data_IF_025271671553
#
_entry.id   IF_025271671553
#
_cell.length_a   1.000
_cell.length_b   1.000
_cell.length_c   1.000
_cell.angle_alpha   90.00
_cell.angle_beta   90.00
_cell.angle_gamma   90.00
#
_symmetry.space_group_name_H-M   'P 1'
#
loop_
_entity.id
_entity.type
_entity.pdbx_description
1 polymer ?
#
# COMPACT_ATOMS: atom_id res chain seq x y z
N UNK A 1 19.91 -4.98 9.34
CA UNK A 1 18.79 -3.81 10.07
C UNK A 1 18.35 -4.62 11.09
N UNK A 2 18.18 -4.02 12.44
CA UNK A 2 17.40 -4.92 13.38
C UNK A 2 16.37 -3.87 13.68
N UNK A 3 14.89 -4.85 13.65
CA UNK A 3 14.01 -3.53 13.80
C UNK A 3 13.62 -4.28 15.62
N UNK A 4 13.72 -2.89 16.30
CA UNK A 4 13.74 -3.29 17.86
C UNK A 4 12.12 -3.67 18.06
N UNK A 5 11.35 -2.99 17.49
CA UNK A 5 9.59 -3.80 17.85
C UNK A 5 9.61 -5.06 17.53
N UNK A 6 10.76 -5.62 17.04
CA UNK A 6 10.38 -7.47 16.97
C UNK A 6 11.25 -7.85 17.91
N UNK A 7 11.49 -7.34 18.63
CA UNK A 7 12.30 -8.01 20.20
C UNK A 7 11.35 -8.34 21.26
N UNK A 8 11.37 -9.76 21.33
CA UNK A 8 10.43 -10.33 21.73
C UNK A 8 9.99 -9.95 23.53
N UNK A 9 11.40 -9.30 24.13
CA UNK A 9 10.84 -8.80 25.78
C UNK A 9 10.18 -7.51 25.33
N UNK A 10 10.39 -6.37 24.31
CA UNK A 10 9.58 -5.25 23.66
C UNK A 10 8.28 -6.03 24.00
N UNK A 11 7.80 -6.63 22.79
CA UNK A 11 6.27 -7.81 22.78
C UNK A 11 6.01 -7.94 24.17
N UNK A 12 6.63 -9.24 24.80
CA UNK A 12 6.09 -9.41 26.20
C UNK A 12 6.23 -8.40 27.15
N UNK A 13 6.56 -7.35 26.70
CA UNK A 13 6.36 -6.21 28.05
C UNK A 13 5.20 -5.17 28.14
N UNK A 14 5.18 -5.11 26.14
CA UNK A 14 3.80 -4.24 25.55
C UNK A 14 2.52 -5.59 25.84
N UNK A 15 2.67 -6.46 26.15
CA UNK A 15 1.43 -7.56 25.84
C UNK A 15 0.95 -7.52 27.85
N UNK A 16 2.21 -7.38 28.52
CA UNK A 16 1.86 -7.44 30.03
C UNK A 16 1.45 -6.33 30.64
N UNK A 17 1.48 -5.01 29.91
CA UNK A 17 0.78 -3.69 30.83
C UNK A 17 -0.90 -3.56 30.37
N UNK A 18 -1.04 -3.12 31.61
CA UNK A 18 -2.98 -2.67 32.02
C UNK A 18 -3.47 -2.14 30.60
N UNK A 19 -4.42 -2.13 30.62
CA UNK A 19 -5.24 -1.63 29.12
C UNK A 19 -5.20 0.10 29.64
N UNK A 20 -5.52 0.59 30.98
CA UNK A 20 -5.84 1.57 31.37
C UNK A 20 -4.31 2.22 31.05
N UNK A 21 -3.54 1.90 30.94
CA UNK A 21 -1.76 2.89 30.66
C UNK A 21 -1.54 2.13 28.95
N UNK A 22 -1.88 1.33 28.45
CA UNK A 22 -2.02 0.58 27.23
C UNK A 22 -2.79 1.55 26.53
N UNK A 23 -3.93 1.67 26.35
CA UNK A 23 -5.17 2.46 25.75
C UNK A 23 -5.31 3.63 26.39
N UNK A 24 -5.65 4.55 25.40
CA UNK A 24 -5.69 6.25 25.66
C UNK A 24 -7.09 5.88 26.37
N UNK A 25 -7.37 7.14 27.40
CA UNK A 25 -8.98 7.44 27.74
C UNK A 25 -9.49 8.15 26.94
N UNK A 26 -9.09 8.66 25.87
CA UNK A 26 -9.97 9.15 24.57
C UNK A 26 -10.10 8.49 23.60
N UNK A 27 -9.57 7.14 23.73
CA UNK A 27 -9.56 6.00 22.24
C UNK A 27 -8.17 6.53 21.41
N UNK A 28 -7.29 7.30 21.38
CA UNK A 28 -6.12 7.44 20.54
C UNK A 28 -4.84 6.67 20.75
N UNK A 29 -4.94 5.94 19.04
CA UNK A 29 -3.72 5.23 18.94
C UNK A 29 -2.52 5.34 19.34
N UNK A 30 -1.83 3.98 19.79
CA UNK A 30 -0.53 3.66 19.96
C UNK A 30 -0.49 5.08 21.42
N UNK A 31 -0.80 5.09 22.34
CA UNK A 31 -0.76 5.84 23.28
C UNK A 31 0.16 5.83 24.23
N UNK A 32 0.67 4.21 24.71
CA UNK A 32 1.23 4.50 25.54
C UNK A 32 2.84 5.12 25.07
N UNK A 33 3.17 4.50 24.18
CA UNK A 33 4.28 4.64 22.96
C UNK A 33 4.31 6.51 22.71
N UNK A 34 3.17 7.35 22.98
CA UNK A 34 3.13 8.85 23.16
C UNK A 34 3.71 8.90 24.38
N UNK A 35 3.10 8.06 25.25
CA UNK A 35 3.31 8.57 26.81
C UNK A 35 4.71 8.87 27.35
N UNK A 36 5.49 7.26 27.01
CA UNK A 36 6.55 7.26 26.92
C UNK A 36 7.70 8.14 26.39
N UNK A 37 7.24 8.85 24.96
CA UNK A 37 8.11 9.70 24.52
C UNK A 37 7.98 11.21 24.72
N UNK A 38 7.02 11.26 26.20
CA UNK A 38 6.92 12.73 26.33
C UNK A 38 8.62 13.50 26.76
N UNK A 39 8.72 14.46 26.53
CA UNK A 39 9.85 15.35 26.63
C UNK A 39 11.31 14.50 26.19
N UNK A 40 11.09 13.28 25.21
CA UNK A 40 11.70 12.80 24.14
C UNK A 40 11.58 13.79 22.80
N UNK A 41 10.38 13.94 22.90
CA UNK A 41 10.36 14.00 21.11
C UNK A 41 9.00 15.01 20.96
N UNK A 42 9.42 16.03 20.29
CA UNK A 42 8.41 17.45 19.97
C UNK A 42 6.60 17.08 19.92
N UNK A 43 5.93 17.51 20.48
CA UNK A 43 4.78 17.08 20.89
C UNK A 43 4.23 16.87 19.07
N UNK A 44 4.16 17.63 18.08
CA UNK A 44 4.04 17.47 16.94
C UNK A 44 4.41 16.81 16.07
N UNK A 45 5.01 15.97 16.02
CA UNK A 45 6.08 14.71 16.29
C UNK A 45 4.90 13.59 16.85
N UNK A 46 5.43 13.37 18.07
CA UNK A 46 4.71 13.12 19.08
C UNK A 46 3.41 12.48 19.17
N UNK A 47 2.57 13.44 19.43
CA UNK A 47 0.87 13.24 19.03
C UNK A 47 0.36 13.81 17.68
N UNK A 48 1.29 13.18 16.82
CA UNK A 48 0.65 13.42 15.06
C UNK A 48 -0.26 11.82 14.80
N UNK A 49 -1.48 12.26 14.33
CA UNK A 49 -2.26 11.52 13.97
C UNK A 49 -2.63 11.17 13.21
N UNK A 50 -1.80 11.70 11.46
CA UNK A 50 -1.43 11.73 10.35
C UNK A 50 -1.15 10.01 10.16
N UNK A 51 -1.33 9.04 9.46
CA UNK A 51 -1.32 7.80 8.86
C UNK A 51 -0.39 8.35 7.91
N UNK A 52 1.10 8.28 7.95
CA UNK A 52 1.98 8.08 6.74
C UNK A 52 1.12 7.30 5.01
N UNK A 53 1.26 8.11 4.58
CA UNK A 53 0.72 7.19 3.03
C UNK A 53 2.27 6.43 2.72
N UNK A 54 1.56 5.13 2.74
CA UNK A 54 2.29 4.00 2.27
C UNK A 54 2.41 4.02 0.54
N UNK A 55 3.70 4.01 0.10
CA UNK A 55 4.18 4.48 -1.51
C UNK A 55 3.37 5.19 -1.94
N UNK A 56 3.39 6.50 -0.86
CA UNK A 56 3.31 7.96 -1.53
C UNK A 56 4.03 8.16 -3.22
N UNK A 57 5.60 7.49 -3.24
CA UNK A 57 5.77 7.74 -4.61
C UNK A 57 5.34 7.18 -5.62
N UNK A 58 4.44 6.01 -5.58
CA UNK A 58 4.00 5.07 -6.37
C UNK A 58 3.27 5.86 -7.58
N UNK A 59 2.75 6.75 -7.73
CA UNK A 59 2.41 7.63 -8.93
C UNK A 59 3.96 7.93 -9.93
N UNK A 60 5.16 8.57 -8.76
CA UNK A 60 6.25 9.32 -9.48
C UNK A 60 7.03 7.99 -10.11
N UNK A 61 6.67 6.64 -9.57
CA UNK A 61 7.70 5.42 -10.04
C UNK A 61 6.79 5.14 -11.64
N UNK A 62 5.94 5.18 -11.55
CA UNK A 62 4.58 4.04 -12.73
C UNK A 62 4.91 5.20 -13.43
N UNK A 63 4.73 6.52 -13.61
CA UNK A 63 5.10 7.83 -14.20
C UNK A 63 6.65 7.59 -15.18
N UNK A 64 7.52 7.24 -14.29
CA UNK A 64 8.90 7.53 -14.98
C UNK A 64 8.94 5.98 -15.62
N UNK A 65 8.25 4.97 -15.10
CA UNK A 65 8.21 3.76 -16.50
C UNK A 65 6.88 3.57 -16.87
N UNK A 66 6.31 5.03 -17.85
CA UNK A 66 5.44 5.00 -18.24
C UNK A 66 5.39 3.66 -19.14
N UNK A 67 6.52 3.80 -20.61
CA UNK A 67 6.40 2.51 -21.69
C UNK A 67 6.17 1.11 -20.94
N UNK A 68 6.60 1.09 -19.96
CA UNK A 68 6.57 -0.66 -19.25
C UNK A 68 5.45 -0.99 -18.78
N UNK A 69 4.61 -0.04 -18.16
CA UNK A 69 3.38 0.18 -17.88
C UNK A 69 1.99 -0.18 -18.80
N UNK A 70 2.50 1.19 -19.80
CA UNK A 70 1.57 0.63 -21.27
C UNK A 70 1.81 -1.06 -21.76
N UNK A 71 3.26 -1.26 -21.81
CA UNK A 71 3.25 -2.62 -22.57
C UNK A 71 2.52 -3.55 -21.48
N UNK A 72 2.55 -3.57 -20.29
CA UNK A 72 1.84 -4.82 -19.81
C UNK A 72 0.48 -4.38 -19.20
N UNK A 73 -0.22 -3.41 -19.47
CA UNK A 73 -1.73 -2.81 -19.99
C UNK A 73 -1.75 -4.01 -21.47
N UNK A 74 -1.50 -3.73 -22.64
CA UNK A 74 -1.91 -4.12 -24.08
C UNK A 74 -1.61 -5.67 -23.73
N UNK A 75 -0.20 -6.61 -22.50
CA UNK A 75 -0.28 -7.76 -22.67
C UNK A 75 -1.85 -8.21 -22.06
N UNK A 76 -2.36 -7.68 -21.03
CA UNK A 76 -3.95 -7.93 -20.54
C UNK A 76 -4.80 -7.86 -20.68
N UNK A 77 -4.63 -7.03 -22.24
CA UNK A 77 -6.31 -6.72 -22.87
C UNK A 77 -6.70 -7.98 -23.79
N UNK A 78 -5.27 -9.09 -23.62
CA UNK A 78 -6.05 -10.10 -24.56
C UNK A 78 -6.51 -11.15 -23.67
N UNK A 79 -7.46 -12.30 -24.12
CA UNK A 79 -7.65 -13.82 -23.08
C UNK A 79 -6.42 -14.01 -23.41
N UNK A 80 -6.82 -15.16 -22.00
CA UNK A 80 -7.53 -15.07 -21.27
C UNK A 80 -7.76 -14.20 -19.73
N UNK A 81 -6.58 -13.30 -19.76
CA UNK A 81 -6.99 -12.12 -18.95
C UNK A 81 -7.97 -11.35 -19.13
N UNK A 82 -8.13 -11.09 -20.26
CA UNK A 82 -8.87 -9.81 -20.27
C UNK A 82 -10.34 -10.46 -19.93
N UNK A 83 -10.60 -11.43 -19.51
CA UNK A 83 -12.24 -12.14 -19.60
C UNK A 83 -12.50 -11.82 -17.22
N UNK A 84 -11.42 -11.70 -17.26
CA UNK A 84 -11.49 -11.76 -15.48
C UNK A 84 -11.38 -10.47 -14.82
N UNK A 85 -10.03 -9.44 -15.39
CA UNK A 85 -10.15 -8.37 -15.18
C UNK A 85 -10.70 -7.02 -16.20
N UNK A 86 -10.84 -6.18 -15.13
CA UNK A 86 -11.71 -5.03 -15.85
C UNK A 86 -10.55 -3.80 -16.37
N UNK A 87 -10.39 -4.56 -17.74
CA UNK A 87 -9.19 -3.55 -18.63
C UNK A 87 -9.50 -2.05 -18.68
N UNK A 88 -10.66 -1.96 -18.92
CA UNK A 88 -11.17 -0.76 -19.06
C UNK A 88 -10.96 0.02 -17.69
N UNK A 89 -11.21 -0.30 -16.99
CA UNK A 89 -10.96 0.42 -15.34
C UNK A 89 -9.83 0.76 -14.97
N UNK A 90 -8.49 -0.48 -15.87
CA UNK A 90 -7.27 -0.17 -15.80
C UNK A 90 -6.15 0.53 -16.54
N UNK A 91 -7.16 0.56 -17.94
CA UNK A 91 -6.07 2.17 -18.40
C UNK A 91 -7.10 3.41 -18.15
N UNK A 92 -8.35 3.56 -17.54
CA UNK A 92 -8.67 4.20 -16.84
C UNK A 92 -8.04 5.22 -15.97
N UNK A 93 -7.60 4.62 -14.76
CA UNK A 93 -6.94 4.27 -13.33
C UNK A 93 -5.39 5.14 -13.98
N UNK A 94 -4.93 4.41 -15.10
CA UNK A 94 -3.98 4.47 -15.80
C UNK A 94 -3.90 6.30 -16.33
N UNK A 95 -5.13 6.32 -17.13
CA UNK A 95 -4.58 7.91 -17.81
C UNK A 95 -4.94 8.82 -16.78
N UNK A 96 -5.71 8.88 -16.04
CA UNK A 96 -6.20 9.40 -14.71
C UNK A 96 -5.43 10.03 -13.87
N UNK A 97 -4.02 9.27 -13.47
CA UNK A 97 -2.59 9.65 -12.84
C UNK A 97 -1.55 9.95 -13.82
N UNK A 98 -1.72 9.88 -15.09
CA UNK A 98 -0.73 10.14 -16.25
C UNK A 98 -1.68 12.24 -16.06
N UNK A 99 -2.80 12.28 -16.02
CA UNK A 99 -3.13 13.50 -16.35
C UNK A 99 -3.00 14.50 -14.43
N UNK A 100 -3.05 13.77 -13.78
CA UNK A 100 -2.87 14.30 -12.69
C UNK A 100 -2.75 13.16 -11.73
N UNK A 101 -1.30 13.12 -10.88
CA UNK A 101 -0.83 12.56 -9.73
C UNK A 101 -1.54 13.00 -8.55
N UNK A 102 -2.35 12.22 -8.09
CA UNK A 102 -2.95 13.20 -6.69
C UNK A 102 -3.20 11.90 -5.64
N UNK A 103 -3.42 11.92 -4.14
CA UNK A 103 -3.49 10.76 -3.07
C UNK A 103 -4.77 9.84 -3.97
N UNK A 104 -5.56 10.73 -4.66
CA UNK A 104 -7.01 9.40 -4.62
C UNK A 104 -6.12 8.93 -5.95
N UNK A 105 -6.21 9.45 -6.86
CA UNK A 105 -5.26 8.93 -8.66
C UNK A 105 -4.00 7.60 -8.40
N UNK A 106 -3.06 8.05 -7.56
CA UNK A 106 -1.82 7.33 -6.84
C UNK A 106 -2.72 5.93 -6.07
N UNK A 107 -3.76 5.93 -5.36
CA UNK A 107 -4.35 5.03 -4.68
C UNK A 107 -5.21 4.16 -5.83
N UNK A 108 -5.71 4.50 -6.49
CA UNK A 108 -6.66 3.74 -7.86
C UNK A 108 -5.34 3.04 -8.75
N UNK A 109 -4.78 3.95 -8.62
CA UNK A 109 -3.13 2.49 -9.64
C UNK A 109 -3.10 1.84 -8.80
N UNK A 110 -2.78 2.10 -7.68
CA UNK A 110 -2.09 0.63 -6.63
C UNK A 110 -3.28 -0.31 -6.86
N UNK A 111 -4.59 -0.07 -6.20
CA UNK A 111 -5.18 -0.95 -6.22
C UNK A 111 -6.41 -1.86 -7.14
N UNK A 112 -6.58 -0.67 -8.65
CA UNK A 112 -6.97 -1.00 -9.66
C UNK A 112 -5.83 -1.64 -10.72
N UNK A 113 -4.88 -0.94 -10.94
CA UNK A 113 -4.02 -1.03 -12.13
C UNK A 113 -3.21 -2.34 -11.94
N UNK A 114 -2.18 -2.05 -10.54
CA UNK A 114 -1.11 -3.13 -10.31
C UNK A 114 -1.85 -4.16 -9.62
N UNK A 115 -2.64 -4.55 -8.91
CA UNK A 115 -3.58 -5.72 -8.56
C UNK A 115 -4.22 -6.29 -9.78
N UNK A 116 -5.03 -5.45 -10.65
CA UNK A 116 -5.09 -5.82 -12.08
C UNK A 116 -4.04 -6.67 -12.94
N UNK A 117 -2.86 -6.14 -13.24
CA UNK A 117 -1.74 -6.59 -13.66
C UNK A 117 -1.17 -7.78 -13.21
N UNK A 118 -0.89 -7.67 -11.76
CA UNK A 118 -0.75 -8.88 -11.13
C UNK A 118 -1.83 -10.33 -11.42
N UNK A 119 -2.83 -10.03 -11.60
CA UNK A 119 -3.39 -10.95 -11.96
C UNK A 119 -4.04 -11.39 -13.03
N UNK A 120 -3.91 -10.50 -13.91
CA UNK A 120 -3.78 -10.20 -15.51
C UNK A 120 -2.78 -11.60 -15.95
N UNK A 121 -0.99 -11.04 -15.51
CA UNK A 121 -0.04 -11.80 -15.50
C UNK A 121 -0.15 -13.35 -15.22
N UNK A 122 -0.69 -13.26 -13.88
CA UNK A 122 -1.03 -14.84 -13.02
C UNK A 122 -1.72 -15.47 -14.40
N UNK A 123 -2.97 -15.08 -14.53
CA UNK A 123 -3.98 -15.75 -15.72
C UNK A 123 -3.33 -16.42 -16.92
N UNK A 124 -2.68 -15.44 -17.86
CA UNK A 124 -1.69 -15.45 -18.60
C UNK A 124 -0.93 -16.82 -18.85
N UNK A 125 -0.02 -16.64 -17.62
CA UNK A 125 0.94 -17.55 -17.30
C UNK A 125 0.15 -19.00 -17.13
N UNK A 126 -0.92 -19.17 -16.24
CA UNK A 126 -1.73 -20.36 -16.20
C UNK A 126 -2.93 -21.03 -17.02
N UNK A 127 -2.75 -20.38 -17.84
CA UNK A 127 -2.99 -21.20 -19.33
C UNK A 127 -1.64 -21.78 -19.84
N UNK A 128 -0.73 -20.91 -20.80
CA UNK A 128 0.27 -21.20 -21.47
C UNK A 128 1.05 -22.72 -20.26
N UNK A 129 0.28 -23.12 -18.90
CA UNK A 129 0.74 -24.02 -18.26
C UNK A 129 -0.19 -25.53 -18.97
N UNK A 130 -1.28 -25.22 -18.80
CA UNK A 130 -2.32 -25.89 -19.13
C UNK A 130 -2.68 -26.34 -20.51
N UNK A 131 -2.68 -25.87 -21.48
CA UNK A 131 -2.36 -25.53 -22.76
C UNK A 131 -1.48 -27.15 -23.63
N UNK A 132 -1.25 -27.96 -24.19
CA UNK A 132 -1.04 -29.09 -24.44
C UNK A 132 0.46 -29.05 -25.43
#
# INVERSE_FOLDING_TARGET
>A
MRDPTLDTRVMAYTISVPDPIFDSPDGADRWMMRAAMNGLLPDEVRLNRLRGRQSADLATRLLASAGEVEAALAAVDAAPANAYVDVIKMHQAWADVQTKATPLTTHRVGSILLRGLLSGFFLNHSEQLISP
#
